data_IF_781568233208
#
_entry.id   IF_781568233208
#
_cell.length_a   1.000
_cell.length_b   1.000
_cell.length_c   1.000
_cell.angle_alpha   90.00
_cell.angle_beta   90.00
_cell.angle_gamma   90.00
#
_symmetry.space_group_name_H-M   'P 1'
#
loop_
_entity.id
_entity.type
_entity.pdbx_description
1 polymer ?
#
# COMPACT_ATOMS: atom_id res chain seq x y z
N UNK A 1 7.55 17.85 13.00
CA UNK A 1 7.49 18.52 11.56
C UNK A 1 7.71 16.93 11.09
N UNK A 2 7.08 16.54 9.95
CA UNK A 2 6.99 15.40 9.22
C UNK A 2 8.06 15.24 8.61
N UNK A 3 8.69 14.41 8.45
CA UNK A 3 9.92 14.22 7.66
C UNK A 3 9.85 13.57 6.33
N UNK A 4 11.17 13.53 5.76
CA UNK A 4 11.14 12.75 4.24
C UNK A 4 11.54 11.85 4.55
N UNK A 5 10.98 10.41 4.45
CA UNK A 5 11.24 9.10 5.00
C UNK A 5 12.54 8.42 4.74
N UNK A 6 13.71 9.17 4.05
CA UNK A 6 15.11 9.09 4.32
C UNK A 6 15.59 9.49 5.06
N UNK A 7 15.48 10.60 5.68
CA UNK A 7 15.91 11.25 7.29
C UNK A 7 14.74 10.59 8.32
N UNK A 8 14.27 9.56 7.72
CA UNK A 8 13.51 9.27 9.60
C UNK A 8 13.71 8.39 10.44
N UNK A 9 14.02 8.65 11.55
CA UNK A 9 14.90 7.94 12.35
C UNK A 9 14.83 6.29 12.20
N UNK A 10 13.41 5.98 11.92
CA UNK A 10 13.24 4.37 11.38
C UNK A 10 13.22 4.03 10.09
N UNK A 11 14.03 5.03 9.26
CA UNK A 11 14.41 4.75 8.07
C UNK A 11 15.24 3.13 8.16
N UNK A 12 15.05 2.52 7.13
CA UNK A 12 16.18 1.14 6.67
C UNK A 12 17.23 1.99 5.72
N UNK A 13 18.21 1.32 5.87
CA UNK A 13 19.27 1.68 4.65
C UNK A 13 19.14 2.35 3.31
N UNK A 14 19.49 3.45 2.93
CA UNK A 14 18.84 3.78 1.65
C UNK A 14 19.10 2.58 0.40
N UNK A 15 19.79 1.67 0.65
CA UNK A 15 20.05 0.63 -0.25
C UNK A 15 18.80 -0.22 -0.31
N UNK A 16 18.44 -0.47 1.02
CA UNK A 16 17.52 -1.53 1.07
C UNK A 16 15.98 -0.84 0.21
N UNK A 17 16.05 0.70 0.33
CA UNK A 17 15.14 1.61 -0.27
C UNK A 17 15.09 1.05 -1.75
N UNK A 18 16.15 1.14 -2.78
CA UNK A 18 15.99 0.74 -4.13
C UNK A 18 15.05 -0.04 -4.47
N UNK A 19 14.97 -1.38 -3.71
CA UNK A 19 14.21 -2.75 -4.65
C UNK A 19 12.87 -3.04 -3.81
N UNK A 20 11.95 -3.13 -4.23
CA UNK A 20 10.71 -3.02 -3.75
C UNK A 20 9.79 -3.54 -5.09
N UNK A 21 9.48 -4.41 -4.88
CA UNK A 21 7.90 -5.24 -6.03
C UNK A 21 6.53 -5.60 -5.12
N UNK A 22 6.17 -4.60 -5.64
CA UNK A 22 4.57 -4.57 -5.59
C UNK A 22 3.55 -5.79 -5.96
N UNK A 23 3.03 -6.70 -5.56
CA UNK A 23 2.58 -7.81 -6.02
C UNK A 23 0.87 -8.13 -5.86
N UNK A 24 -0.14 -7.72 -6.35
CA UNK A 24 -1.34 -8.03 -6.38
C UNK A 24 -1.53 -9.40 -5.75
N UNK A 25 -2.40 -9.73 -4.51
CA UNK A 25 -2.79 -10.67 -4.54
C UNK A 25 -3.72 -11.06 -5.30
N UNK A 26 -3.77 -12.84 -6.34
CA UNK A 26 -4.43 -12.92 -6.26
C UNK A 26 -6.39 -13.52 -5.47
N UNK A 27 -7.25 -12.93 -6.71
CA UNK A 27 -8.66 -13.32 -5.58
C UNK A 27 -8.76 -14.94 -5.22
N UNK A 28 -8.42 -15.68 -6.11
CA UNK A 28 -8.09 -17.01 -5.44
C UNK A 28 -7.31 -17.21 -4.48
N UNK A 29 -6.04 -16.93 -4.60
CA UNK A 29 -5.61 -17.01 -2.88
C UNK A 29 -5.86 -16.62 -1.59
N UNK A 30 -7.09 -15.47 -2.12
CA UNK A 30 -7.40 -14.57 -0.68
C UNK A 30 -8.91 -15.79 -0.29
N UNK A 31 -9.32 -16.34 -1.43
CA UNK A 31 -10.44 -16.90 -1.39
C UNK A 31 -10.37 -18.32 -0.76
N UNK A 32 -9.27 -18.49 -1.15
CA UNK A 32 -8.71 -20.09 -0.66
C UNK A 32 -7.93 -20.04 0.73
N UNK A 33 -7.44 -18.87 1.34
CA UNK A 33 -7.32 -18.47 2.80
C UNK A 33 -8.49 -18.45 3.43
N UNK A 34 -9.58 -18.02 3.14
CA UNK A 34 -10.94 -17.60 4.08
C UNK A 34 -11.57 -18.63 3.57
N UNK A 35 -11.40 -19.63 2.41
CA UNK A 35 -11.92 -20.94 2.95
C UNK A 35 -11.64 -21.98 3.82
N UNK A 36 -10.12 -21.78 3.86
CA UNK A 36 -9.05 -22.69 4.96
C UNK A 36 -9.13 -21.79 6.89
N UNK A 37 -10.11 -21.33 6.74
CA UNK A 37 -10.64 -20.21 7.97
C UNK A 37 -9.48 -19.07 8.72
N UNK A 38 -8.41 -18.49 7.85
CA UNK A 38 -7.91 -17.68 7.75
C UNK A 38 -8.70 -16.32 8.01
N UNK A 39 -8.29 -15.24 8.44
CA UNK A 39 -8.57 -13.79 8.84
C UNK A 39 -7.95 -12.74 8.64
N UNK A 40 -7.93 -12.11 7.28
CA UNK A 40 -7.04 -11.17 7.28
C UNK A 40 -7.24 -9.88 8.01
N UNK A 41 -6.34 -9.77 9.16
CA UNK A 41 -6.85 -8.30 9.87
C UNK A 41 -5.88 -7.14 9.43
N UNK A 42 -6.26 -6.07 9.57
CA UNK A 42 -5.36 -4.70 8.91
C UNK A 42 -5.04 -3.86 9.97
N UNK A 43 -3.92 -3.05 10.29
CA UNK A 43 -3.88 -1.90 10.85
C UNK A 43 -4.06 -1.01 9.61
N UNK A 44 -4.48 0.08 10.27
CA UNK A 44 -4.20 1.58 9.15
C UNK A 44 -3.46 2.61 9.36
N UNK A 45 -2.59 2.71 8.97
CA UNK A 45 -1.31 3.09 8.97
C UNK A 45 -1.35 4.67 8.82
N UNK A 46 -2.34 4.99 7.98
CA UNK A 46 -2.96 6.37 7.91
C UNK A 46 -3.76 7.08 9.01
N UNK A 47 -3.92 5.87 10.05
CA UNK A 47 -4.55 6.46 11.05
C UNK A 47 -3.51 6.28 12.33
N UNK A 48 -2.83 5.45 12.52
CA UNK A 48 -2.13 5.41 13.45
C UNK A 48 -0.24 6.15 13.34
N UNK A 49 0.15 6.36 12.08
CA UNK A 49 0.99 7.60 11.56
C UNK A 49 0.93 8.50 11.39
N UNK A 50 0.74 9.21 12.43
CA UNK A 50 1.09 10.84 12.30
C UNK A 50 2.58 11.40 12.26
N UNK A 51 3.24 10.45 12.67
CA UNK A 51 4.48 10.98 12.35
C UNK A 51 5.39 11.07 11.01
N UNK A 52 4.59 10.48 10.24
CA UNK A 52 4.99 10.57 8.67
C UNK A 52 4.48 11.21 7.99
N UNK A 53 4.74 12.19 7.55
CA UNK A 53 4.32 12.75 6.39
C UNK A 53 5.08 12.31 5.16
N UNK A 54 3.65 11.55 3.92
CA UNK A 54 4.23 12.01 2.47
C UNK A 54 3.69 12.49 1.56
N UNK A 55 4.27 13.82 1.65
CA UNK A 55 3.75 15.10 0.64
C UNK A 55 3.46 14.03 -0.49
N UNK A 56 1.99 13.94 -0.51
CA UNK A 56 0.91 14.46 -2.27
C UNK A 56 1.35 15.58 -2.46
N UNK A 57 2.67 16.39 -2.55
CA UNK A 57 2.82 17.44 -2.90
C UNK A 57 2.03 17.85 -4.55
N UNK A 58 0.94 18.79 -4.24
CA UNK A 58 0.63 19.66 -3.10
C UNK A 58 -0.43 19.71 -2.14
N UNK A 59 0.08 19.56 -0.87
CA UNK A 59 0.02 20.16 0.63
C UNK A 59 -2.08 19.20 0.65
N UNK A 60 -2.43 18.70 1.73
CA UNK A 60 -3.64 18.19 1.95
C UNK A 60 -4.60 18.66 2.43
N UNK A 61 -4.35 20.26 2.94
CA UNK A 61 -5.52 21.11 3.27
C UNK A 61 -5.55 22.28 2.02
N UNK A 62 -4.92 21.66 0.59
CA UNK A 62 -5.30 23.32 -0.16
C UNK A 62 -6.18 22.76 -1.26
N UNK A 63 -7.16 23.55 -1.41
CA UNK A 63 -8.11 22.78 -2.23
C UNK A 63 -8.14 22.76 -3.66
N UNK A 64 -7.18 21.75 -4.19
CA UNK A 64 -6.60 21.47 -5.62
C UNK A 64 -6.89 19.79 -5.51
N UNK A 65 -7.10 19.68 -7.07
CA UNK A 65 -7.64 18.56 -7.54
C UNK A 65 -6.64 16.94 -7.50
N UNK A 66 -5.67 17.03 -6.51
CA UNK A 66 -5.03 16.05 -6.34
C UNK A 66 -4.81 15.04 -4.91
N UNK A 67 -5.97 15.37 -3.58
CA UNK A 67 -6.49 15.18 -3.00
C UNK A 67 -7.70 13.99 -3.66
N UNK A 68 -8.06 13.66 -4.85
CA UNK A 68 -8.84 13.28 -5.43
C UNK A 68 -8.59 11.41 -5.13
N UNK A 69 -8.95 10.70 -4.31
CA UNK A 69 -9.23 9.16 -4.42
C UNK A 69 -9.77 8.69 -5.68
N UNK A 70 -9.92 9.23 -6.59
CA UNK A 70 -10.44 9.09 -7.84
C UNK A 70 -9.17 8.96 -8.73
N UNK A 71 -8.28 9.86 -8.70
CA UNK A 71 -6.83 9.64 -9.36
C UNK A 71 -6.47 8.17 -8.91
N UNK A 72 -6.33 8.12 -6.81
CA UNK A 72 -5.57 6.96 -6.75
C UNK A 72 -6.26 5.81 -7.44
N UNK A 73 -7.35 5.90 -7.17
CA UNK A 73 -8.09 4.42 -7.86
C UNK A 73 -7.71 4.45 -9.04
N UNK A 74 -7.60 5.26 -10.28
CA UNK A 74 -7.53 5.10 -11.66
C UNK A 74 -6.04 4.80 -11.52
N UNK A 75 -5.02 5.09 -11.46
CA UNK A 75 -3.78 4.67 -11.28
C UNK A 75 -3.92 3.30 -10.53
N UNK A 76 -4.33 2.81 -9.56
CA UNK A 76 -4.11 1.64 -8.84
C UNK A 76 -5.02 0.18 -10.53
N UNK A 77 -6.08 1.10 -10.94
CA UNK A 77 -6.69 0.34 -11.66
C UNK A 77 -5.78 0.08 -12.88
N UNK A 78 -5.12 1.36 -13.65
CA UNK A 78 -4.27 1.19 -14.53
C UNK A 78 -2.84 0.35 -14.54
N UNK A 79 -2.53 0.40 -12.94
CA UNK A 79 -1.28 -0.93 -12.95
C UNK A 79 -1.90 -2.17 -12.76
N UNK A 80 -2.81 -2.46 -11.51
CA UNK A 80 -3.35 -3.74 -11.11
C UNK A 80 -4.33 -4.57 -11.96
N UNK A 81 -5.27 -3.75 -12.36
CA UNK A 81 -6.59 -3.77 -12.80
C UNK A 81 -7.44 -3.21 -11.97
N UNK A 82 -8.81 -4.18 -11.55
CA UNK A 82 -9.67 -3.85 -10.51
C UNK A 82 -9.40 -3.83 -9.23
N UNK A 83 -9.77 -3.87 -8.19
CA UNK A 83 -9.93 -3.97 -7.21
C UNK A 83 -9.67 -5.81 -6.51
N UNK A 84 -8.76 -6.30 -5.98
CA UNK A 84 -8.46 -7.87 -6.10
C UNK A 84 -9.41 -8.27 -4.47
N UNK A 85 -9.68 -7.39 -3.61
CA UNK A 85 -10.10 -7.77 -2.54
C UNK A 85 -11.99 -8.53 -2.15
N UNK A 86 -12.46 -9.84 -2.30
CA UNK A 86 -13.57 -9.95 -2.94
C UNK A 86 -14.83 -9.05 -1.47
N UNK A 87 -15.77 -8.62 -1.70
CA UNK A 87 -16.79 -7.74 -1.47
C UNK A 87 -16.11 -6.32 -1.45
N UNK A 88 -14.94 -6.00 -2.33
CA UNK A 88 -14.88 -4.71 -2.42
C UNK A 88 -14.59 -4.34 -4.39
N UNK A 89 -15.97 -5.87 -4.69
CA UNK A 89 -16.01 -5.65 -6.54
C UNK A 89 -16.23 -4.16 -6.95
N UNK A 90 -16.13 -4.17 -8.35
CA UNK A 90 -16.56 -2.93 -8.39
C UNK A 90 -18.36 -3.06 -9.02
N UNK A 91 -18.93 -2.41 -8.99
CA UNK A 91 -20.26 -2.60 -9.57
C UNK A 91 -20.98 -3.22 -8.37
N UNK A 92 -20.23 -4.24 -7.61
CA UNK A 92 -21.05 -4.97 -6.48
C UNK A 92 -21.83 -3.89 -5.68
N UNK A 93 -22.66 -4.71 -4.60
CA UNK A 93 -23.19 -4.07 -3.48
C UNK A 93 -22.44 -3.39 -2.68
N UNK A 94 -22.88 -2.03 -2.53
CA UNK A 94 -22.33 -0.62 -1.59
C UNK A 94 -22.73 -0.53 -0.36
N UNK A 95 -24.17 -0.70 0.13
CA UNK A 95 -25.27 -1.05 1.17
C UNK A 95 -24.48 -1.27 2.07
N UNK A 96 -23.49 -2.53 2.57
CA UNK A 96 -23.01 -2.43 3.77
C UNK A 96 -21.12 -1.85 3.91
N UNK A 97 -20.76 -0.78 2.76
CA UNK A 97 -19.53 -0.46 2.99
C UNK A 97 -20.09 1.23 3.39
N UNK A 98 -19.40 0.69 4.85
CA UNK A 98 -19.65 2.31 5.75
C UNK A 98 -18.29 3.41 5.28
N UNK A 99 -17.31 2.84 4.88
CA UNK A 99 -16.26 3.88 5.09
C UNK A 99 -15.21 3.45 4.25
N UNK A 100 -15.45 2.27 3.25
CA UNK A 100 -14.53 1.95 2.49
C UNK A 100 -15.46 1.16 1.35
N UNK A 101 -15.05 1.61 0.03
CA UNK A 101 -15.52 1.38 -1.17
C UNK A 101 -14.78 0.42 -2.51
N UNK A 102 -13.24 0.74 -2.06
CA UNK A 102 -12.79 -0.25 -2.57
C UNK A 102 -11.54 -0.49 -1.83
N UNK A 103 -10.78 -2.09 -2.15
CA UNK A 103 -9.81 -2.16 -1.29
C UNK A 103 -8.75 -3.37 -2.40
N UNK A 104 -7.53 -2.65 -2.42
CA UNK A 104 -6.36 -3.56 -2.91
C UNK A 104 -5.47 -4.33 -1.63
N UNK A 105 -5.09 -5.74 -2.25
CA UNK A 105 -4.41 -6.34 -0.84
C UNK A 105 -2.85 -6.70 -2.05
N UNK A 106 -2.15 -5.94 -1.99
CA UNK A 106 -0.34 -6.77 -2.30
C UNK A 106 0.15 -7.23 -1.31
N UNK A 107 1.11 -7.82 -1.64
CA UNK A 107 2.24 -8.94 -1.31
C UNK A 107 3.57 -7.81 -1.61
N UNK A 108 4.21 -7.29 -0.69
CA UNK A 108 5.14 -6.41 -0.89
C UNK A 108 6.46 -7.28 -0.67
N UNK A 109 7.22 -7.22 -1.44
CA UNK A 109 8.75 -7.96 -2.28
C UNK A 109 9.85 -7.25 -1.49
N UNK A 110 10.73 -7.26 -0.66
CA UNK A 110 12.11 -6.85 -0.75
C UNK A 110 12.81 -7.40 -1.59
N UNK A 111 13.77 -6.61 -2.89
CA UNK A 111 14.24 -7.14 -3.55
C UNK A 111 15.43 -6.62 -3.43
N UNK A 112 16.19 -6.07 -1.92
CA UNK A 112 17.39 -5.97 -1.79
C UNK A 112 18.30 -7.51 -1.33
N UNK A 113 19.62 -7.45 -1.46
CA UNK A 113 20.20 -8.61 -1.63
C UNK A 113 20.36 -8.92 0.22
N UNK A 114 20.34 -10.36 0.33
CA UNK A 114 20.19 -10.91 1.74
C UNK A 114 20.87 -10.44 2.70
N UNK A 115 22.43 -10.10 2.70
CA UNK A 115 23.29 -9.69 3.35
C UNK A 115 23.29 -7.62 3.70
N UNK A 116 22.58 -7.28 2.83
CA UNK A 116 22.10 -5.78 3.61
C UNK A 116 20.31 -5.55 3.75
N UNK A 117 20.02 -6.62 3.80
CA UNK A 117 18.18 -6.32 4.32
C UNK A 117 18.32 -6.43 5.99
N UNK A 118 17.38 -5.59 6.01
CA UNK A 118 17.01 -4.87 7.88
C UNK A 118 15.47 -5.53 7.98
N UNK A 119 14.84 -5.40 6.83
CA UNK A 119 13.58 -5.53 7.19
C UNK A 119 12.52 -7.07 6.43
N UNK A 120 11.77 -7.32 6.90
CA UNK A 120 11.29 -8.85 6.32
C UNK A 120 11.25 -9.10 5.03
N UNK A 121 11.64 -10.77 4.25
CA UNK A 121 11.38 -10.68 3.11
C UNK A 121 10.14 -10.19 2.06
N UNK A 122 9.10 -10.46 2.57
CA UNK A 122 7.69 -10.34 2.40
C UNK A 122 6.73 -10.01 3.08
N UNK A 123 5.90 -9.19 3.26
CA UNK A 123 4.86 -8.82 4.00
C UNK A 123 3.06 -8.26 3.02
N UNK A 124 2.45 -7.97 3.96
CA UNK A 124 1.33 -7.94 3.10
C UNK A 124 0.86 -6.10 3.47
N UNK A 125 0.31 -5.59 2.34
CA UNK A 125 0.27 -4.18 2.37
C UNK A 125 -1.74 -4.05 1.97
N UNK A 126 -2.39 -3.06 2.48
CA UNK A 126 -3.43 -3.14 1.83
C UNK A 126 -3.50 -1.43 1.13
N UNK A 127 -4.28 -1.26 0.38
CA UNK A 127 -4.49 0.03 -0.67
C UNK A 127 -5.95 0.24 -0.51
N UNK A 128 -6.54 1.01 0.27
CA UNK A 128 -8.05 1.44 0.44
C UNK A 128 -8.71 2.74 0.14
N UNK A 129 -9.67 2.99 -0.21
CA UNK A 129 -10.77 4.42 0.21
C UNK A 129 -11.13 4.46 2.03
N UNK A 130 -10.95 5.37 2.40
CA UNK A 130 -11.50 5.90 3.28
C UNK A 130 -11.85 7.12 3.82
N UNK A 131 -13.08 7.65 3.55
CA UNK A 131 -13.78 8.73 3.92
C UNK A 131 -13.31 9.38 2.31
N UNK A 132 -12.89 9.11 1.28
CA UNK A 132 -12.58 9.49 -0.06
C UNK A 132 -11.21 10.12 -0.08
N UNK A 133 -10.08 9.47 0.94
CA UNK A 133 -8.87 9.54 1.28
C UNK A 133 -8.06 8.25 0.61
N UNK A 134 -6.69 7.92 0.05
CA UNK A 134 -6.03 7.00 0.46
C UNK A 134 -6.16 7.00 1.96
N UNK A 135 -6.30 5.67 2.25
CA UNK A 135 -5.86 5.03 3.19
C UNK A 135 -4.55 3.90 2.60
N UNK A 136 -3.76 3.53 3.15
CA UNK A 136 -2.96 2.53 3.51
C UNK A 136 -2.61 1.36 4.64
N UNK A 137 -2.99 0.37 4.47
CA UNK A 137 -3.12 -0.58 6.17
C UNK A 137 -1.63 -1.80 5.51
N UNK A 138 -1.34 -2.32 6.63
CA UNK A 138 -0.68 -3.41 6.96
C UNK A 138 -1.74 -4.42 7.19
N UNK A 139 -1.34 -5.49 6.49
CA UNK A 139 -2.41 -6.44 6.53
C UNK A 139 -1.68 -7.78 7.08
N UNK A 140 -2.36 -9.34 7.91
CA UNK A 140 -1.60 -10.50 8.16
C UNK A 140 -3.34 -11.34 8.20
N UNK A 141 -2.79 -12.56 7.73
CA UNK A 141 -3.99 -13.97 7.48
C UNK A 141 -3.66 -14.46 9.03
N UNK A 142 -3.84 -14.24 10.25
CA UNK A 142 -3.50 -14.93 11.46
C UNK A 142 -4.48 -13.86 12.93
N UNK A 143 -5.32 -13.08 11.92
CA UNK A 143 -6.10 -12.27 12.97
C UNK A 143 -5.35 -10.79 13.69
N UNK A 144 -4.46 -10.68 13.62
CA UNK A 144 -3.90 -9.35 14.46
C UNK A 144 -2.02 -9.08 13.71
N UNK A 145 -2.31 -7.97 13.50
CA UNK A 145 -0.84 -7.35 13.13
C UNK A 145 -0.01 -6.99 13.76
N UNK A 146 1.41 -7.58 13.69
CA UNK A 146 2.30 -7.05 14.71
C UNK A 146 2.48 -5.12 14.54
N UNK A 147 2.23 -4.91 15.72
CA UNK A 147 2.23 -3.76 16.36
C UNK A 147 4.16 -2.66 16.01
N UNK A 148 4.76 -4.00 16.47
CA UNK A 148 6.29 -3.39 15.83
C UNK A 148 6.65 -3.20 14.55
N UNK A 149 5.62 -3.82 13.71
CA UNK A 149 5.63 -3.52 11.78
C UNK A 149 5.42 -2.13 11.81
N UNK A 150 3.46 -2.26 12.93
CA UNK A 150 2.87 -1.17 12.31
C UNK A 150 3.89 0.68 12.80
N UNK A 151 4.60 0.26 14.04
CA UNK A 151 5.17 1.64 14.33
C UNK A 151 6.48 1.50 14.03
N UNK A 152 6.83 0.71 13.09
CA UNK A 152 8.58 0.29 12.63
C UNK A 152 8.58 0.90 11.29
N UNK A 153 9.87 0.35 10.70
CA UNK A 153 10.27 0.50 9.42
C UNK A 153 9.36 0.38 8.42
N UNK A 154 8.73 -1.37 9.02
CA UNK A 154 8.16 -1.78 7.91
C UNK A 154 6.69 -0.63 7.62
N UNK A 155 5.82 -0.15 8.62
CA UNK A 155 5.02 0.60 8.67
C UNK A 155 5.24 2.05 7.62
N UNK A 156 6.34 2.76 8.23
CA UNK A 156 7.04 3.63 7.05
C UNK A 156 7.04 3.48 6.25
N UNK A 157 7.90 2.24 5.42
CA UNK A 157 8.42 1.81 4.22
C UNK A 157 7.07 1.54 3.39
N UNK A 158 5.92 0.95 4.37
CA UNK A 158 4.54 0.52 3.45
C UNK A 158 3.91 1.77 3.06
N UNK A 159 3.76 2.53 3.87
CA UNK A 159 2.84 4.18 3.82
C UNK A 159 3.33 5.11 2.58
N UNK A 160 4.82 4.63 2.70
CA UNK A 160 5.68 5.58 1.40
C UNK A 160 5.46 5.10 0.26
N UNK A 161 5.69 3.66 0.12
CA UNK A 161 6.02 3.26 -1.20
C UNK A 161 4.39 2.96 -1.86
N UNK A 162 3.26 2.56 -0.93
CA UNK A 162 1.98 2.45 -1.85
C UNK A 162 1.27 4.41 -2.20
N UNK A 163 1.84 5.42 -1.11
CA UNK A 163 1.65 6.23 -1.62
C UNK A 163 1.94 6.90 -2.82
N UNK A 164 3.40 6.70 -2.87
CA UNK A 164 4.31 7.36 -4.12
C UNK A 164 3.91 6.46 -5.70
N UNK A 165 3.27 5.00 -5.33
CA UNK A 165 2.88 4.35 -6.91
C UNK A 165 1.85 5.20 -7.18
N UNK A 166 0.74 5.64 -6.21
CA UNK A 166 -0.49 6.41 -6.85
C UNK A 166 -0.45 7.76 -7.07
N UNK A 167 0.61 8.60 -7.10
CA UNK A 167 1.21 9.60 -6.61
C UNK A 167 1.61 10.03 -8.07
N UNK A 168 3.13 9.24 -7.95
CA UNK A 168 4.17 9.48 -8.92
C UNK A 168 3.67 9.01 -10.36
N UNK A 169 4.09 9.69 -11.15
CA UNK A 169 4.43 9.59 -12.69
C UNK A 169 5.12 8.22 -13.20
N UNK A 170 4.55 6.85 -13.29
CA UNK A 170 5.59 5.96 -13.63
C UNK A 170 5.96 6.36 -15.20
N UNK A 171 7.63 5.90 -14.91
CA UNK A 171 8.60 6.00 -16.10
C UNK A 171 8.79 5.01 -16.66
N UNK A 172 8.05 4.75 -17.77
CA UNK A 172 8.01 3.74 -18.53
C UNK A 172 8.98 3.38 -19.47
N UNK A 173 10.15 2.68 -18.68
CA UNK A 173 11.41 2.50 -19.50
C UNK A 173 11.20 1.42 -21.20
N UNK A 174 11.11 2.42 -22.37
CA UNK A 174 10.83 1.55 -23.58
C UNK A 174 11.93 0.32 -23.29
N UNK A 175 12.20 -0.72 -23.18
CA UNK A 175 13.17 -1.79 -23.70
C UNK A 175 12.96 -1.62 -24.85
N UNK A 176 13.91 -0.82 -25.21
CA UNK A 176 14.46 -1.36 -27.24
C UNK A 176 14.45 -2.65 -27.49
N UNK A 177 13.76 -3.63 -27.69
CA UNK A 177 13.84 -5.18 -28.06
C UNK A 177 14.07 -5.15 -29.18
N UNK A 178 14.81 -4.85 -29.97
CA UNK A 178 15.70 -4.84 -31.81
C UNK A 178 15.80 -7.26 -31.65
N UNK A 179 14.76 -6.84 -32.37
CA UNK A 179 14.69 -8.44 -33.46
C UNK A 179 14.87 -8.28 -34.50
#
# INVERSE_FOLDING_TARGET
MPVDIRDHPQAPPAEELQGFTLIPVSREEIASRQADGETLAEADLTAERDDVYVELDPDPTDRGTHDDIGTALYRLVQLFGTPNVPGFDAGGDLSDREHTTFKYLFRLVNDADEGDRTLPDEWLVTAFDKKARLGVGLADWDGEVDPEHVDGAVGLVSLALVTNVVSEPIETSVEDNWY
#
